data_IF_482230321692
#
_entry.id   IF_482230321692
#
_cell.length_a   1.000
_cell.length_b   1.000
_cell.length_c   1.000
_cell.angle_alpha   90.00
_cell.angle_beta   90.00
_cell.angle_gamma   90.00
#
_symmetry.space_group_name_H-M   'P 1'
#
loop_
_entity.id
_entity.type
_entity.pdbx_description
1 polymer ?
#
# COMPACT_ATOMS: atom_id res chain seq x y z
N UNK A 1 -49.97 13.19 34.45
CA UNK A 1 -51.00 11.71 34.39
C UNK A 1 -51.96 12.18 33.13
N UNK A 2 -51.53 11.74 31.82
CA UNK A 2 -52.64 11.70 30.96
C UNK A 2 -51.39 11.16 29.86
N UNK A 3 -52.30 9.88 30.60
CA UNK A 3 -52.29 8.67 28.99
C UNK A 3 -53.40 8.13 28.29
N UNK A 4 -53.57 6.98 27.23
CA UNK A 4 -53.21 6.91 25.97
C UNK A 4 -54.40 6.79 24.86
N UNK A 5 -53.58 6.35 23.69
CA UNK A 5 -54.63 5.70 22.28
C UNK A 5 -55.40 6.76 21.52
N UNK A 6 -54.94 7.23 20.47
CA UNK A 6 -55.61 7.03 19.24
C UNK A 6 -54.80 7.22 18.30
N UNK A 7 -55.19 6.78 16.57
CA UNK A 7 -54.67 6.73 15.33
C UNK A 7 -53.70 5.46 15.15
N UNK A 8 -53.56 4.34 15.03
CA UNK A 8 -53.10 3.55 14.60
C UNK A 8 -54.73 2.60 13.76
N UNK A 9 -54.99 3.38 12.60
CA UNK A 9 -55.37 2.35 11.80
C UNK A 9 -55.70 3.93 10.88
N UNK A 10 -54.58 3.06 9.40
CA UNK A 10 -55.72 3.21 7.67
C UNK A 10 -54.45 2.93 7.12
N UNK A 11 -55.45 1.24 6.31
CA UNK A 11 -54.86 1.30 5.51
C UNK A 11 -53.66 0.95 4.36
N UNK A 12 -53.12 -0.30 3.90
CA UNK A 12 -54.02 -1.74 3.89
C UNK A 12 -54.58 -1.62 2.96
N UNK A 13 -54.18 -0.69 1.43
CA UNK A 13 -54.73 -1.57 0.53
C UNK A 13 -53.79 -1.01 -0.98
N UNK A 14 -53.14 -2.32 -1.24
CA UNK A 14 -52.00 -2.11 -2.70
C UNK A 14 -51.18 -3.40 -2.65
N UNK A 15 -52.24 -4.68 -2.51
CA UNK A 15 -51.98 -5.63 -2.92
C UNK A 15 -52.80 -5.88 -4.15
N UNK A 16 -51.95 -6.14 -5.63
CA UNK A 16 -53.08 -7.15 -6.27
C UNK A 16 -52.23 -6.86 -8.07
N UNK A 17 -52.07 -7.60 -8.77
CA UNK A 17 -51.26 -7.95 -10.18
C UNK A 17 -50.04 -7.25 -10.55
N UNK A 18 -49.51 -8.09 -11.22
CA UNK A 18 -50.03 -9.27 -12.14
C UNK A 18 -48.13 -9.68 -12.84
N UNK A 19 -47.88 -11.08 -12.23
CA UNK A 19 -48.03 -12.07 -13.10
C UNK A 19 -46.72 -12.03 -14.35
N UNK A 20 -46.20 -12.91 -14.43
CA UNK A 20 -45.22 -14.18 -15.25
C UNK A 20 -44.23 -12.88 -16.29
N UNK A 21 -42.97 -13.35 -17.00
CA UNK A 21 -42.30 -14.43 -17.71
C UNK A 21 -40.89 -14.08 -17.74
N UNK A 22 -40.04 -15.26 -17.42
CA UNK A 22 -38.99 -15.61 -18.73
C UNK A 22 -38.51 -16.67 -18.02
N UNK A 23 -39.20 -17.74 -18.30
CA UNK A 23 -37.94 -19.51 -18.72
C UNK A 23 -36.30 -19.49 -18.70
N UNK A 24 -35.98 -19.85 -18.27
CA UNK A 24 -35.10 -21.56 -18.88
C UNK A 24 -33.75 -20.88 -19.70
N UNK A 25 -32.52 -20.56 -18.96
CA UNK A 25 -31.32 -21.41 -20.40
C UNK A 25 -30.39 -22.28 -19.36
N UNK A 26 -30.17 -23.61 -19.21
CA UNK A 26 -29.22 -24.23 -18.69
C UNK A 26 -28.79 -23.99 -20.20
N UNK A 27 -27.10 -24.20 -19.74
CA UNK A 27 -25.66 -24.14 -20.57
C UNK A 27 -24.95 -24.73 -19.07
N UNK A 28 -24.78 -26.14 -19.97
CA UNK A 28 -23.09 -27.05 -19.57
C UNK A 28 -22.49 -26.77 -20.03
N UNK A 29 -21.04 -26.67 -19.44
CA UNK A 29 -19.74 -26.52 -20.05
C UNK A 29 -18.92 -27.74 -20.06
N UNK A 30 -18.49 -27.70 -21.00
CA UNK A 30 -17.69 -29.22 -21.14
C UNK A 30 -16.31 -29.25 -20.63
N UNK A 31 -16.11 -30.17 -20.35
CA UNK A 31 -15.18 -31.20 -19.49
C UNK A 31 -14.05 -30.46 -20.66
N UNK A 32 -12.83 -30.29 -20.13
CA UNK A 32 -11.50 -30.04 -20.86
C UNK A 32 -10.64 -30.96 -20.32
N UNK A 33 -9.63 -31.68 -20.63
CA UNK A 33 -9.09 -32.92 -20.77
C UNK A 33 -7.69 -32.29 -21.06
N UNK A 34 -6.77 -31.95 -19.82
CA UNK A 34 -5.25 -31.91 -20.55
C UNK A 34 -4.35 -33.52 -19.69
N UNK A 35 -4.05 -34.20 -20.70
CA UNK A 35 -2.88 -35.51 -20.55
C UNK A 35 -1.86 -34.62 -19.62
N UNK A 36 -1.41 -35.64 -18.85
CA UNK A 36 -0.54 -36.19 -18.00
C UNK A 36 0.88 -35.81 -19.01
N UNK A 37 2.02 -35.27 -18.46
CA UNK A 37 3.47 -35.52 -19.49
C UNK A 37 4.19 -34.87 -18.19
N UNK A 38 4.91 -36.25 -17.27
CA UNK A 38 5.89 -36.28 -16.62
C UNK A 38 7.37 -36.07 -17.24
N UNK A 39 8.38 -35.06 -16.88
CA UNK A 39 9.62 -35.12 -16.48
C UNK A 39 10.89 -35.50 -18.25
N UNK A 40 11.98 -35.04 -17.69
CA UNK A 40 12.86 -35.54 -17.02
C UNK A 40 13.33 -34.19 -16.10
N UNK A 41 14.02 -34.85 -14.73
CA UNK A 41 14.91 -34.10 -13.82
C UNK A 41 16.47 -34.22 -14.48
N UNK A 42 17.26 -33.00 -14.34
CA UNK A 42 18.50 -32.50 -14.59
C UNK A 42 18.92 -32.63 -13.16
N UNK A 43 20.35 -33.03 -12.73
CA UNK A 43 21.19 -33.18 -11.99
C UNK A 43 21.88 -32.63 -12.88
N UNK A 44 22.61 -31.05 -12.09
CA UNK A 44 23.69 -30.29 -11.80
C UNK A 44 24.16 -30.47 -10.88
N UNK A 45 25.59 -30.77 -11.18
CA UNK A 45 26.18 -30.80 -9.93
C UNK A 45 26.64 -29.21 -9.16
N UNK A 46 27.49 -29.56 -8.00
CA UNK A 46 27.57 -28.50 -7.17
C UNK A 46 29.35 -28.34 -7.45
N UNK A 47 29.03 -26.93 -7.74
CA UNK A 47 31.26 -26.29 -7.88
C UNK A 47 30.71 -24.95 -6.87
N UNK A 48 31.59 -24.93 -5.92
CA UNK A 48 31.83 -24.15 -4.71
C UNK A 48 32.75 -22.46 -5.65
N UNK A 49 31.67 -21.93 -5.40
CA UNK A 49 32.30 -20.61 -5.61
C UNK A 49 32.21 -19.37 -4.46
N UNK A 50 32.85 -18.38 -4.30
CA UNK A 50 32.84 -17.83 -3.70
C UNK A 50 31.54 -16.29 -2.98
N UNK A 51 31.29 -16.62 -1.71
CA UNK A 51 30.19 -15.64 -1.06
C UNK A 51 30.70 -14.25 -1.46
N UNK A 52 30.14 -13.53 -2.45
CA UNK A 52 30.06 -12.37 -2.50
C UNK A 52 28.68 -11.41 -1.40
N UNK A 53 29.59 -9.69 -0.80
CA UNK A 53 28.35 -9.66 0.07
C UNK A 53 27.17 -8.88 -0.35
N UNK A 54 26.22 -8.80 0.57
CA UNK A 54 24.78 -8.76 0.30
C UNK A 54 24.71 -7.80 -0.95
N UNK A 55 24.02 -7.36 -1.58
CA UNK A 55 23.63 -6.60 -2.84
C UNK A 55 22.33 -6.12 -2.37
N UNK A 56 22.80 -4.57 -1.93
CA UNK A 56 21.52 -3.75 -2.00
C UNK A 56 20.18 -4.20 -2.28
N UNK A 57 19.07 -4.07 -2.18
CA UNK A 57 18.05 -4.48 -3.07
C UNK A 57 17.88 -3.29 -3.87
N UNK A 58 17.95 -3.89 -5.21
CA UNK A 58 17.82 -3.23 -6.27
C UNK A 58 15.77 -3.35 -6.26
N UNK A 59 15.78 -2.06 -6.28
CA UNK A 59 14.01 -1.83 -6.24
C UNK A 59 13.71 -2.06 -7.74
N UNK A 60 12.56 -2.76 -8.29
CA UNK A 60 12.21 -3.52 -9.67
C UNK A 60 12.32 -2.29 -10.47
N UNK A 61 12.71 -2.13 -11.81
CA UNK A 61 13.03 -1.54 -13.05
C UNK A 61 11.77 -0.26 -13.18
N UNK A 62 12.28 0.91 -12.03
CA UNK A 62 11.35 1.93 -12.24
C UNK A 62 11.30 2.51 -13.45
N UNK A 63 10.66 3.06 -14.07
CA UNK A 63 10.42 3.69 -15.32
C UNK A 63 11.37 5.16 -14.95
N UNK A 64 12.31 5.48 -15.77
CA UNK A 64 12.82 6.88 -15.38
C UNK A 64 12.10 7.77 -15.82
N UNK A 65 11.93 9.09 -15.16
CA UNK A 65 11.92 10.15 -15.52
C UNK A 65 11.46 10.27 -16.79
N UNK A 66 13.14 10.52 -17.28
CA UNK A 66 13.13 10.29 -19.14
C UNK A 66 12.59 9.77 -19.79
N UNK A 67 12.27 8.88 -19.57
CA UNK A 67 11.21 7.81 -20.00
C UNK A 67 9.84 8.04 -20.11
N UNK A 68 8.84 9.21 -19.38
CA UNK A 68 7.81 9.88 -19.21
C UNK A 68 7.87 11.14 -20.18
N UNK A 69 8.97 11.30 -20.82
CA UNK A 69 8.55 12.84 -21.49
C UNK A 69 9.40 11.83 -22.95
N UNK A 70 9.20 13.13 -24.23
CA UNK A 70 9.46 12.72 -25.70
C UNK A 70 11.31 13.49 -25.61
N UNK A 71 11.70 12.34 -26.48
CA UNK A 71 13.45 13.26 -26.53
C UNK A 71 13.63 14.83 -26.87
N UNK A 72 12.78 15.42 -27.31
CA UNK A 72 13.29 16.91 -28.03
C UNK A 72 12.94 17.35 -26.93
N UNK A 73 11.84 17.10 -25.81
CA UNK A 73 11.34 17.84 -24.52
C UNK A 73 12.73 17.67 -23.65
N UNK A 74 13.02 16.55 -23.43
CA UNK A 74 14.51 16.17 -22.86
C UNK A 74 15.39 16.97 -23.17
N UNK A 75 16.36 16.72 -24.61
CA UNK A 75 17.17 17.75 -24.97
C UNK A 75 16.48 19.07 -24.64
N UNK A 76 15.82 19.81 -24.72
CA UNK A 76 15.30 20.82 -23.96
C UNK A 76 15.65 21.44 -22.90
N UNK A 77 15.22 20.67 -21.83
CA UNK A 77 15.09 20.73 -20.51
C UNK A 77 16.74 20.64 -20.37
N UNK A 78 17.20 19.88 -20.92
CA UNK A 78 18.92 19.35 -20.53
C UNK A 78 19.46 20.56 -21.05
N UNK A 79 19.13 21.51 -21.69
CA UNK A 79 19.99 22.56 -22.44
C UNK A 79 20.01 23.51 -21.61
N UNK A 80 18.69 23.85 -21.28
CA UNK A 80 18.43 24.99 -20.26
C UNK A 80 18.54 24.84 -19.01
N UNK A 81 18.19 23.49 -18.27
CA UNK A 81 18.51 23.70 -17.19
C UNK A 81 20.02 22.83 -16.48
N UNK A 82 20.80 22.44 -17.11
CA UNK A 82 21.50 21.44 -17.33
C UNK A 82 21.63 20.03 -16.40
N UNK A 83 22.85 19.73 -16.66
CA UNK A 83 22.78 17.86 -15.95
C UNK A 83 22.35 17.69 -14.56
N UNK A 84 22.75 18.80 -13.55
CA UNK A 84 22.42 18.91 -12.03
C UNK A 84 21.18 18.70 -12.11
N UNK A 85 20.13 19.51 -12.34
CA UNK A 85 18.95 19.72 -12.64
C UNK A 85 18.18 18.78 -13.17
N UNK A 86 18.49 17.82 -14.26
CA UNK A 86 18.03 16.50 -14.70
C UNK A 86 18.09 15.47 -13.79
N UNK A 87 19.18 15.45 -13.23
CA UNK A 87 19.51 14.63 -11.48
C UNK A 87 18.69 14.89 -10.72
N UNK A 88 18.58 16.01 -10.37
CA UNK A 88 17.27 16.49 -9.24
C UNK A 88 16.22 15.70 -9.87
N UNK A 89 15.52 15.81 -11.12
CA UNK A 89 14.03 15.41 -11.37
C UNK A 89 14.09 13.94 -11.23
N UNK A 90 14.99 13.69 -11.59
CA UNK A 90 15.32 12.07 -11.46
C UNK A 90 15.01 11.71 -10.08
N UNK A 91 15.42 12.14 -9.45
CA UNK A 91 15.50 11.86 -7.61
C UNK A 91 13.94 12.50 -6.92
N UNK A 92 13.33 13.26 -7.65
CA UNK A 92 12.07 13.33 -7.12
C UNK A 92 10.90 12.41 -7.75
N UNK A 93 11.45 12.04 -9.27
CA UNK A 93 10.77 10.91 -9.43
C UNK A 93 10.90 10.07 -9.17
N UNK A 94 11.60 9.23 -8.38
CA UNK A 94 12.87 8.02 -8.03
C UNK A 94 11.20 8.25 -6.31
N UNK A 95 11.36 9.35 -5.27
CA UNK A 95 10.75 9.74 -4.47
C UNK A 95 9.41 9.45 -4.99
N UNK A 96 8.33 10.14 -5.88
CA UNK A 96 7.24 10.16 -6.21
C UNK A 96 6.77 8.69 -6.15
N UNK A 97 7.54 7.65 -7.23
CA UNK A 97 6.77 6.30 -7.58
C UNK A 97 7.60 5.73 -6.42
N UNK A 98 8.29 5.56 -5.56
CA UNK A 98 8.50 4.91 -4.38
C UNK A 98 7.41 5.02 -3.50
N UNK A 99 7.37 6.33 -3.16
CA UNK A 99 5.86 6.84 -2.38
C UNK A 99 4.65 6.15 -2.82
N UNK A 100 4.38 6.03 -4.19
CA UNK A 100 3.37 5.54 -4.81
C UNK A 100 3.06 3.92 -4.44
N UNK A 101 3.94 3.41 -5.08
CA UNK A 101 4.59 1.89 -4.90
C UNK A 101 3.86 1.65 -3.48
N UNK A 102 4.41 2.51 -2.35
CA UNK A 102 4.40 2.10 -1.02
C UNK A 102 2.87 2.34 -0.67
N UNK A 103 2.24 3.17 -0.74
CA UNK A 103 1.34 3.75 -0.35
C UNK A 103 -0.44 2.44 -1.20
N UNK A 104 0.91 2.42 -2.01
CA UNK A 104 -0.93 1.24 -3.12
C UNK A 104 -0.88 0.19 -2.52
N UNK A 105 0.41 -0.43 -2.39
CA UNK A 105 0.59 -1.98 -1.65
C UNK A 105 -0.41 -1.44 0.20
N UNK A 106 0.24 -0.19 0.74
CA UNK A 106 -0.35 -0.15 1.98
C UNK A 106 -1.92 -0.43 2.27
N UNK A 107 -2.16 0.24 1.43
CA UNK A 107 -3.39 0.32 1.24
C UNK A 107 -4.31 -0.79 0.75
N UNK A 108 -3.70 -1.45 -0.06
CA UNK A 108 -4.12 -2.53 -0.64
C UNK A 108 -4.72 -4.01 0.64
N UNK A 109 -3.11 -3.97 1.34
CA UNK A 109 -3.42 -4.71 2.66
C UNK A 109 -4.34 -4.30 3.30
N UNK A 110 -4.62 -3.05 4.12
CA UNK A 110 -5.28 -2.34 4.56
C UNK A 110 -6.71 -2.61 4.21
N UNK A 111 -7.36 -2.61 2.95
CA UNK A 111 -8.45 -2.79 2.69
C UNK A 111 -8.97 -4.11 2.66
N UNK A 112 -7.99 -5.03 2.57
CA UNK A 112 -8.06 -6.59 2.28
C UNK A 112 -7.95 -7.21 3.68
N UNK A 113 -7.35 -6.76 4.36
CA UNK A 113 -7.14 -6.99 6.03
C UNK A 113 -7.64 -6.95 7.04
N UNK A 114 -7.43 -5.35 7.23
CA UNK A 114 -7.87 -4.26 8.19
C UNK A 114 -9.71 -4.07 8.18
N UNK A 115 -10.04 -3.77 7.50
CA UNK A 115 -11.28 -3.35 7.03
C UNK A 115 -12.54 -4.39 7.09
N UNK A 116 -11.84 -5.64 7.02
CA UNK A 116 -13.02 -6.89 7.40
C UNK A 116 -13.24 -6.67 8.46
N UNK A 117 -12.32 -6.32 9.69
CA UNK A 117 -12.25 -6.64 11.21
C UNK A 117 -13.45 -5.26 11.69
N UNK A 118 -13.60 -4.30 10.80
CA UNK A 118 -14.47 -3.34 11.99
C UNK A 118 -15.66 -4.06 11.01
N UNK A 119 -16.79 -3.18 12.16
CA UNK A 119 -18.40 -3.79 12.19
C UNK A 119 -18.92 -2.58 10.60
N UNK A 120 -19.47 -3.17 10.33
CA UNK A 120 -19.79 -3.29 9.06
C UNK A 120 -20.46 -1.19 9.11
N UNK A 121 -20.53 -0.50 8.02
CA UNK A 121 -20.36 0.53 8.13
C UNK A 121 -20.50 1.73 9.52
N UNK A 122 -19.20 1.09 9.81
CA UNK A 122 -18.85 1.47 11.62
C UNK A 122 -17.32 1.77 11.55
N UNK A 123 -16.80 2.59 12.11
CA UNK A 123 -15.40 3.05 12.24
C UNK A 123 -14.98 1.84 13.55
N UNK A 124 -15.94 1.42 14.68
CA UNK A 124 -15.94 0.36 15.52
C UNK A 124 -15.31 -0.91 15.04
N UNK A 125 -14.12 -1.52 15.70
CA UNK A 125 -13.52 -2.87 15.04
C UNK A 125 -14.71 -4.05 15.87
N UNK A 126 -14.55 -5.22 15.33
CA UNK A 126 -15.60 -5.91 15.99
C UNK A 126 -15.13 -6.39 17.48
N UNK A 127 -16.47 -6.67 18.08
CA UNK A 127 -16.07 -7.67 19.02
C UNK A 127 -15.17 -8.52 19.45
N UNK A 128 -14.19 -9.08 20.46
CA UNK A 128 -13.74 -10.19 20.72
C UNK A 128 -12.16 -9.50 19.80
N UNK A 129 -11.56 -8.27 19.37
CA UNK A 129 -10.24 -8.22 19.29
C UNK A 129 -9.57 -7.58 20.62
N UNK A 130 -8.34 -7.65 20.52
CA UNK A 130 -7.94 -7.00 21.62
C UNK A 130 -7.28 -5.46 21.57
N UNK A 131 -8.18 -5.18 22.85
CA UNK A 131 -7.55 -3.90 23.01
C UNK A 131 -6.32 -3.09 22.10
N UNK A 132 -5.28 -3.63 22.61
CA UNK A 132 -4.13 -3.05 21.92
C UNK A 132 -3.85 -3.02 20.49
N UNK A 133 -4.42 -4.49 20.18
CA UNK A 133 -4.09 -4.57 18.73
C UNK A 133 -4.80 -3.52 18.01
N UNK A 134 -6.17 -3.69 18.23
CA UNK A 134 -7.10 -2.84 17.39
C UNK A 134 -6.64 -1.28 17.52
N UNK A 135 -6.05 -0.76 18.91
CA UNK A 135 -5.13 0.57 18.69
C UNK A 135 -3.85 0.58 17.69
N UNK A 136 -3.48 -0.79 17.77
CA UNK A 136 -2.19 -0.54 16.73
C UNK A 136 -2.30 -0.47 14.93
N UNK A 137 -3.71 -0.88 14.83
CA UNK A 137 -4.40 -1.21 13.71
C UNK A 137 -4.59 0.45 12.79
N UNK A 138 -5.86 1.26 14.50
CA UNK A 138 -5.79 2.43 14.06
C UNK A 138 -4.57 3.52 14.08
N UNK A 139 -3.19 3.07 14.55
CA UNK A 139 -2.27 3.89 14.18
C UNK A 139 -1.44 3.73 12.92
N UNK A 140 -1.58 2.39 12.15
CA UNK A 140 -1.31 2.13 11.88
C UNK A 140 -2.37 2.55 9.86
N UNK A 141 -3.28 2.57 10.14
CA UNK A 141 -3.88 3.40 9.52
C UNK A 141 -3.95 4.97 9.21
N UNK A 142 -3.45 5.78 10.17
CA UNK A 142 -3.14 6.99 10.57
C UNK A 142 -1.79 6.96 9.36
N UNK A 143 -0.97 5.99 9.76
CA UNK A 143 0.26 5.88 8.97
C UNK A 143 0.12 5.95 7.63
N UNK A 144 -0.73 4.69 6.99
CA UNK A 144 -1.17 4.62 5.53
C UNK A 144 -1.68 5.79 5.05
N UNK A 145 -2.79 6.61 5.34
CA UNK A 145 -3.60 7.64 5.43
C UNK A 145 -2.70 9.18 5.34
N UNK A 146 -1.58 9.02 5.96
CA UNK A 146 -0.46 10.14 5.97
C UNK A 146 0.06 9.82 4.89
N UNK A 147 0.52 8.93 4.54
CA UNK A 147 1.42 8.66 3.20
C UNK A 147 0.80 8.48 1.70
N UNK A 148 -0.52 8.17 1.84
CA UNK A 148 -1.76 8.87 1.03
C UNK A 148 -1.84 10.02 0.44
N UNK A 149 -2.13 10.64 1.57
CA UNK A 149 -1.82 12.66 1.65
C UNK A 149 -0.46 13.10 1.01
N UNK A 150 0.77 12.18 1.21
CA UNK A 150 1.85 12.87 0.20
C UNK A 150 1.74 12.32 -0.80
N UNK A 151 1.36 11.14 -1.26
CA UNK A 151 1.02 10.72 -3.10
C UNK A 151 -0.11 11.96 -3.54
N UNK A 152 -0.48 11.77 -2.76
CA UNK A 152 -1.41 12.92 -3.31
C UNK A 152 -0.70 14.58 -4.01
N UNK A 153 -0.13 15.21 -2.53
CA UNK A 153 0.58 16.38 -2.76
C UNK A 153 1.87 16.06 -4.13
N UNK A 154 2.27 15.05 -3.82
CA UNK A 154 3.33 14.94 -4.77
C UNK A 154 2.42 14.56 -6.42
N UNK A 155 1.74 14.07 -6.58
CA UNK A 155 0.85 14.33 -7.98
C UNK A 155 0.60 15.57 -8.44
N UNK A 156 0.72 16.53 -7.16
CA UNK A 156 -0.50 17.25 -7.57
C UNK A 156 1.09 18.04 -8.12
N UNK A 157 1.84 18.00 -7.83
CA UNK A 157 3.32 18.98 -8.18
C UNK A 157 3.89 18.15 -9.40
N UNK A 158 4.23 17.40 -9.55
CA UNK A 158 4.48 16.03 -10.54
C UNK A 158 3.83 16.34 -11.76
N UNK A 159 2.53 16.59 -11.74
CA UNK A 159 1.60 17.20 -13.50
C UNK A 159 2.25 18.13 -14.00
N UNK A 160 2.98 18.55 -13.64
CA UNK A 160 3.88 19.68 -14.47
C UNK A 160 4.88 19.09 -15.55
N UNK A 161 5.09 18.23 -15.29
CA UNK A 161 5.78 17.29 -16.42
C UNK A 161 4.80 17.04 -17.69
N UNK A 162 3.37 16.95 -17.76
CA UNK A 162 2.93 16.58 -18.62
C UNK A 162 2.73 18.08 -19.31
N UNK A 163 3.55 18.78 -19.31
CA UNK A 163 3.48 20.11 -20.09
C UNK A 163 4.83 20.13 -20.62
N UNK A 164 5.81 19.36 -20.31
CA UNK A 164 7.24 19.27 -20.84
C UNK A 164 7.86 20.36 -19.88
N UNK A 165 7.55 20.72 -18.43
CA UNK A 165 8.11 21.63 -17.67
C UNK A 165 8.90 20.68 -16.20
N UNK A 166 9.87 21.84 -15.64
CA UNK A 166 10.08 20.94 -14.51
C UNK A 166 9.75 20.93 -12.98
N UNK A 167 9.93 20.36 -12.15
CA UNK A 167 9.39 20.82 -10.51
C UNK A 167 10.48 21.40 -9.99
N UNK A 168 9.91 22.49 -9.51
CA UNK A 168 10.75 23.60 -9.10
C UNK A 168 10.49 23.68 -7.23
N UNK A 169 9.94 23.46 -6.81
CA UNK A 169 9.05 24.00 -5.57
C UNK A 169 9.00 22.86 -4.88
N UNK A 170 9.54 21.68 -4.82
CA UNK A 170 8.98 19.81 -3.69
C UNK A 170 9.07 20.45 -2.88
N UNK A 171 10.15 21.02 -2.07
CA UNK A 171 10.44 21.19 -0.27
C UNK A 171 9.23 21.52 0.14
N UNK A 172 8.71 23.01 -0.50
CA UNK A 172 7.67 23.72 -0.01
C UNK A 172 6.74 22.81 0.11
N UNK A 173 6.38 22.04 -0.55
CA UNK A 173 5.12 20.80 -0.53
C UNK A 173 5.60 19.83 0.42
N UNK A 174 6.11 19.30 0.65
CA UNK A 174 7.13 18.23 1.89
C UNK A 174 6.90 19.20 2.89
N UNK A 175 7.40 20.21 2.87
CA UNK A 175 7.69 21.00 4.72
C UNK A 175 5.96 21.01 5.76
N UNK A 176 5.14 20.78 5.09
CA UNK A 176 3.63 20.95 5.79
C UNK A 176 3.68 19.28 6.60
N UNK A 177 4.12 18.19 5.54
CA UNK A 177 3.93 17.19 5.92
C UNK A 177 4.94 16.62 7.35
N UNK A 178 6.00 17.34 7.56
CA UNK A 178 7.35 16.92 8.57
C UNK A 178 6.42 16.63 10.11
N UNK A 179 5.48 17.70 10.64
CA UNK A 179 5.08 17.62 11.70
C UNK A 179 4.22 16.68 12.12
N UNK A 180 3.39 16.35 10.56
CA UNK A 180 2.71 15.38 10.58
C UNK A 180 2.92 13.70 10.71
N UNK A 181 4.64 13.79 10.58
CA UNK A 181 5.08 12.49 11.00
C UNK A 181 4.86 11.64 12.09
N UNK A 182 4.62 12.85 13.23
CA UNK A 182 4.13 12.08 14.27
C UNK A 182 3.39 10.90 14.74
N UNK A 183 2.49 10.74 14.20
CA UNK A 183 1.64 9.80 13.82
C UNK A 183 1.92 7.98 14.03
N UNK A 184 3.69 8.65 14.13
CA UNK A 184 4.66 7.02 14.10
C UNK A 184 4.83 6.77 15.13
N UNK A 185 4.84 8.17 15.97
CA UNK A 185 5.49 7.71 17.59
C UNK A 185 4.80 6.50 18.28
N UNK A 186 3.65 6.69 18.04
CA UNK A 186 3.09 5.18 19.24
C UNK A 186 2.79 3.89 18.33
N UNK A 187 2.98 4.21 16.83
CA UNK A 187 3.46 2.75 16.26
C UNK A 187 4.46 2.40 16.56
N UNK A 188 5.75 3.14 16.02
CA UNK A 188 7.03 2.36 16.59
C UNK A 188 7.52 2.24 18.30
N UNK A 189 7.07 2.67 19.08
CA UNK A 189 6.64 2.31 20.37
C UNK A 189 6.40 1.00 20.33
N UNK A 190 5.18 0.65 20.03
CA UNK A 190 4.12 -0.58 19.97
C UNK A 190 5.07 -1.56 18.70
N UNK A 191 5.41 -1.80 17.61
CA UNK A 191 5.45 -2.27 16.59
C UNK A 191 6.09 -3.34 17.04
N UNK A 192 7.19 -4.00 18.10
CA UNK A 192 7.99 -5.00 18.88
C UNK A 192 7.09 -5.91 19.58
N UNK A 193 6.47 -5.70 20.06
CA UNK A 193 5.59 -5.74 20.58
C UNK A 193 4.46 -6.38 20.20
N UNK A 194 3.67 -5.76 19.14
CA UNK A 194 2.47 -5.90 18.57
C UNK A 194 2.65 -7.10 17.20
N UNK A 195 3.93 -7.11 17.07
CA UNK A 195 4.89 -7.81 15.77
C UNK A 195 4.52 -9.69 16.65
N UNK A 196 5.03 -9.24 18.00
CA UNK A 196 5.08 -10.75 18.34
C UNK A 196 3.77 -11.24 19.06
N UNK A 197 2.62 -10.42 19.31
CA UNK A 197 1.48 -10.39 19.90
C UNK A 197 0.77 -11.29 18.73
N UNK A 198 0.75 -10.43 17.60
CA UNK A 198 -0.13 -10.53 15.90
C UNK A 198 0.81 -12.57 15.30
N UNK A 199 2.18 -12.80 15.92
CA UNK A 199 2.37 -14.11 15.31
C UNK A 199 1.90 -14.43 16.55
N UNK A 200 1.76 -14.65 18.17
CA UNK A 200 1.39 -15.69 18.09
C UNK A 200 -0.05 -16.07 18.32
N UNK A 201 -1.01 -14.90 17.66
CA UNK A 201 -2.33 -14.82 17.43
C UNK A 201 -2.26 -16.09 16.16
N UNK A 202 -1.37 -15.71 15.60
CA UNK A 202 -1.66 -16.05 13.86
C UNK A 202 -1.09 -17.65 13.74
N UNK A 203 -0.40 -17.62 15.18
CA UNK A 203 0.31 -19.35 15.52
C UNK A 203 -0.32 -20.44 16.22
N UNK A 204 -0.66 -19.65 17.72
CA UNK A 204 -1.35 -20.45 18.78
C UNK A 204 -2.82 -20.13 19.48
N UNK A 205 -3.15 -19.30 18.70
CA UNK A 205 -4.53 -18.94 19.13
C UNK A 205 -5.40 -19.50 17.86
N UNK A 206 -6.62 -20.36 18.65
CA UNK A 206 -7.85 -21.11 17.67
C UNK A 206 -8.55 -20.72 18.09
N UNK A 207 -9.12 -19.49 18.79
CA UNK A 207 -10.07 -17.97 18.39
C UNK A 207 -10.12 -17.99 17.03
N UNK A 208 -11.46 -17.60 16.86
CA UNK A 208 -11.87 -16.90 15.56
C UNK A 208 -11.04 -15.77 14.55
N UNK A 209 -10.17 -14.51 15.83
CA UNK A 209 -9.01 -13.88 15.28
C UNK A 209 -7.57 -13.89 15.05
N UNK A 210 -7.29 -15.58 15.32
CA UNK A 210 -5.86 -16.30 15.04
C UNK A 210 -6.37 -17.14 13.60
N UNK A 211 -7.68 -17.54 13.17
CA UNK A 211 -8.15 -18.27 11.87
C UNK A 211 -8.37 -17.04 11.57
N UNK A 212 -9.06 -15.92 11.43
CA UNK A 212 -8.72 -14.76 10.62
C UNK A 212 -7.29 -14.47 10.17
N UNK A 213 -6.64 -14.16 11.15
CA UNK A 213 -5.09 -13.63 10.33
C UNK A 213 -4.55 -15.40 9.48
N UNK A 214 -4.72 -16.54 9.77
CA UNK A 214 -4.65 -17.69 8.88
C UNK A 214 -5.22 -17.57 7.37
N UNK A 215 -6.24 -17.36 7.82
CA UNK A 215 -7.10 -17.40 6.40
C UNK A 215 -6.58 -16.12 5.61
N UNK A 216 -6.20 -15.37 6.06
CA UNK A 216 -6.20 -14.11 5.19
C UNK A 216 -4.60 -14.40 4.58
N UNK A 217 -3.76 -14.97 5.50
CA UNK A 217 -2.38 -15.44 4.71
C UNK A 217 -2.25 -16.26 4.02
N UNK A 218 -3.39 -17.25 3.87
CA UNK A 218 -3.99 -18.42 3.19
C UNK A 218 -4.45 -17.58 1.67
N UNK A 219 -4.97 -16.86 2.15
CA UNK A 219 -6.03 -16.68 0.50
C UNK A 219 -5.09 -15.41 0.17
N UNK A 220 -4.05 -15.29 0.56
CA UNK A 220 -3.35 -13.54 0.15
C UNK A 220 -2.83 -14.15 -1.52
N UNK A 221 -3.33 -12.64 -2.31
CA UNK A 221 -2.84 -12.25 -3.76
C UNK A 221 -1.42 -12.59 -4.11
N UNK A 222 -0.58 -13.36 -4.87
CA UNK A 222 0.69 -13.12 -5.10
C UNK A 222 0.97 -11.42 -5.44
N UNK A 223 1.91 -11.39 -5.10
CA UNK A 223 2.91 -9.90 -5.13
C UNK A 223 2.15 -8.61 -4.45
N UNK A 224 1.09 -9.26 -3.23
CA UNK A 224 0.54 -8.53 -2.02
C UNK A 224 2.20 -8.69 -1.40
N UNK A 225 1.58 -7.56 -0.22
CA UNK A 225 2.63 -7.74 0.97
C UNK A 225 2.05 -8.48 2.40
N UNK A 226 2.65 -9.74 2.89
CA UNK A 226 2.38 -10.38 4.02
C UNK A 226 2.27 -9.28 4.94
N UNK A 227 1.46 -9.95 6.28
CA UNK A 227 0.71 -8.99 7.08
C UNK A 227 2.55 -8.46 8.44
N UNK A 228 3.19 -9.54 8.37
CA UNK A 228 4.45 -8.89 8.80
C UNK A 228 5.16 -7.90 7.98
N UNK A 229 5.08 -8.27 6.49
CA UNK A 229 5.74 -6.73 5.73
C UNK A 229 4.73 -5.68 6.00
N UNK A 230 3.72 -5.51 5.95
CA UNK A 230 2.92 -4.53 6.18
C UNK A 230 3.25 -3.81 7.62
N UNK A 231 3.40 -4.81 8.44
CA UNK A 231 4.10 -3.88 9.88
C UNK A 231 5.66 -3.55 9.56
N UNK A 232 6.01 -4.12 9.01
CA UNK A 232 7.40 -4.06 8.69
C UNK A 232 7.77 -2.21 7.74
N UNK A 233 7.30 -2.33 7.12
CA UNK A 233 7.21 -1.47 5.66
C UNK A 233 7.14 -0.34 6.00
N UNK A 234 6.26 0.57 6.85
CA UNK A 234 6.05 1.51 7.13
C UNK A 234 7.59 2.25 8.22
N UNK A 235 8.07 1.23 9.21
CA UNK A 235 9.27 1.69 9.51
C UNK A 235 10.28 1.85 8.87
N UNK A 236 10.33 0.80 7.99
CA UNK A 236 11.40 0.67 6.69
C UNK A 236 11.75 2.08 5.75
N UNK A 237 10.21 2.61 5.41
CA UNK A 237 9.49 3.51 3.99
C UNK A 237 10.25 5.19 5.19
N UNK A 238 9.95 4.80 6.37
CA UNK A 238 10.63 6.13 7.19
C UNK A 238 12.06 6.33 7.30
N UNK A 239 12.68 5.52 7.32
CA UNK A 239 13.94 5.33 7.46
C UNK A 239 14.62 5.96 6.16
N UNK A 240 14.01 5.39 4.70
CA UNK A 240 14.08 5.56 3.44
C UNK A 240 14.59 7.26 3.19
N UNK A 241 13.64 7.93 3.74
CA UNK A 241 13.49 9.24 4.03
C UNK A 241 14.71 9.93 4.29
N UNK A 242 15.66 9.64 4.81
CA UNK A 242 16.87 10.17 5.49
C UNK A 242 17.63 9.54 4.12
N UNK A 243 17.69 9.13 3.60
CA UNK A 243 18.88 8.54 2.33
C UNK A 243 18.35 9.18 1.55
N UNK A 244 16.97 9.94 1.07
CA UNK A 244 16.23 10.29 0.20
C UNK A 244 16.70 11.98 0.38
N UNK A 245 16.25 12.72 1.49
CA UNK A 245 17.44 13.80 1.98
C UNK A 245 18.67 14.34 1.91
N UNK A 246 18.99 13.21 2.59
CA UNK A 246 20.62 13.94 2.74
C UNK A 246 21.62 13.40 1.76
N UNK A 247 20.97 13.98 0.49
CA UNK A 247 21.65 14.66 -0.46
C UNK A 247 23.10 15.24 -0.13
N UNK A 248 24.65 14.29 -0.35
CA UNK A 248 25.67 14.68 -0.10
C UNK A 248 26.25 16.31 0.61
N UNK A 249 26.42 16.77 1.60
CA UNK A 249 27.32 17.60 2.17
C UNK A 249 28.56 18.09 1.33
N UNK A 250 29.01 16.91 0.32
CA UNK A 250 30.39 16.45 0.33
C UNK A 250 30.94 16.90 -1.15
N UNK A 251 30.09 17.83 -1.61
CA UNK A 251 30.45 18.68 -2.98
C UNK A 251 30.51 20.24 -2.95
N UNK A 252 31.45 20.68 -1.38
CA UNK A 252 31.76 21.66 -1.43
C UNK A 252 33.51 21.54 -0.91
N UNK A 253 34.19 21.05 -2.22
CA UNK A 253 35.57 21.73 -2.23
C UNK A 253 36.13 22.89 -1.78
N UNK A 254 36.29 23.29 -0.84
CA UNK A 254 36.86 24.83 -0.52
C UNK A 254 37.96 25.06 -1.76
N UNK A 255 38.03 25.69 -2.69
CA UNK A 255 39.29 26.18 -3.81
C UNK A 255 39.81 27.06 -2.71
N UNK A 256 41.34 26.71 -2.11
CA UNK A 256 42.25 27.05 -2.10
C UNK A 256 43.18 27.91 -3.08
#
# INVERSE_FOLDING_TARGET
MRSPEQDSADIEEARRYSVDSASLYSRSSPQSEYEDSTLPVSEHEYEDAPVSPPQVVVHEASSSWRSTLSDDVYLSLSRHYGPVEMERQELIFSLYASEQSFAKSARCVVRNVLLPLRARDSRAWLPGLPPDITRFFDWLEDVVNLHSSIVHALSSVTAIWQTGSIVQRLAATLKGFVPRFEVYMPYLVKYESMREALKWHSEQDDGEFGEYLRLQERDRQEGTWSLDKLFEEPALRLRSYLDSFQVSSTRFHPCC
#
